data_IF_818933467920
#
_entry.id   IF_818933467920
#
_cell.length_a   1.000
_cell.length_b   1.000
_cell.length_c   1.000
_cell.angle_alpha   90.00
_cell.angle_beta   90.00
_cell.angle_gamma   90.00
#
_symmetry.space_group_name_H-M   'P 1'
#
loop_
_entity.id
_entity.type
_entity.pdbx_description
1 polymer ?
#
# COMPACT_ATOMS: atom_id res chain seq x y z
N UNK A 1 18.17 -12.58 -39.62
CA UNK A 1 16.25 -12.10 -39.37
C UNK A 1 16.43 -12.87 -38.14
N UNK A 2 15.71 -12.17 -37.43
CA UNK A 2 15.42 -12.71 -35.88
C UNK A 2 14.00 -13.80 -36.10
N UNK A 3 14.29 -14.79 -35.11
CA UNK A 3 13.20 -15.87 -35.05
C UNK A 3 11.89 -15.36 -34.98
N UNK A 4 11.31 -16.27 -34.79
CA UNK A 4 9.92 -15.95 -34.35
C UNK A 4 9.35 -16.03 -32.98
N UNK A 5 10.16 -16.97 -32.00
CA UNK A 5 10.59 -17.51 -30.61
C UNK A 5 11.36 -16.17 -30.51
N UNK A 6 12.08 -15.14 -30.81
CA UNK A 6 13.16 -14.27 -30.42
C UNK A 6 12.19 -12.75 -30.56
N UNK A 7 11.49 -12.75 -31.37
CA UNK A 7 10.13 -11.44 -31.51
C UNK A 7 9.26 -12.16 -30.56
N UNK A 8 8.93 -13.08 -30.02
CA UNK A 8 8.05 -13.24 -29.13
C UNK A 8 8.17 -13.22 -27.67
N UNK A 9 9.84 -13.71 -27.11
CA UNK A 9 10.24 -13.22 -25.99
C UNK A 9 10.54 -11.82 -25.59
N UNK A 10 10.71 -10.81 -26.89
CA UNK A 10 10.97 -9.72 -26.93
C UNK A 10 9.80 -8.35 -26.37
N UNK A 11 8.70 -9.82 -27.29
CA UNK A 11 7.27 -8.76 -26.98
C UNK A 11 6.87 -8.93 -25.83
N UNK A 12 7.30 -9.91 -24.80
CA UNK A 12 6.97 -10.61 -23.64
C UNK A 12 7.90 -9.92 -22.65
N UNK A 13 9.12 -9.26 -22.91
CA UNK A 13 9.98 -8.89 -22.02
C UNK A 13 9.47 -7.16 -22.11
N UNK A 14 8.85 -6.75 -23.65
CA UNK A 14 8.36 -5.19 -23.35
C UNK A 14 6.99 -5.16 -22.51
N UNK A 15 6.02 -6.28 -23.14
CA UNK A 15 5.04 -6.49 -21.72
C UNK A 15 5.16 -6.59 -20.52
N UNK A 16 5.92 -7.04 -19.85
CA UNK A 16 6.80 -6.94 -18.09
C UNK A 16 7.38 -5.89 -17.46
N UNK A 17 7.66 -5.11 -18.67
CA UNK A 17 8.67 -3.61 -18.37
C UNK A 17 7.49 -2.46 -18.25
N UNK A 18 6.50 -2.61 -19.05
CA UNK A 18 5.16 -2.01 -19.22
C UNK A 18 4.61 -2.33 -17.87
N UNK A 19 4.28 -3.19 -17.26
CA UNK A 19 3.40 -3.47 -16.12
C UNK A 19 4.27 -3.47 -14.88
N UNK A 20 5.32 -3.56 -14.57
CA UNK A 20 6.63 -2.76 -13.62
C UNK A 20 6.80 -1.56 -14.05
N UNK A 21 7.08 -0.52 -15.24
CA UNK A 21 6.62 0.69 -15.10
C UNK A 21 5.30 1.68 -14.59
N UNK A 22 4.11 0.85 -14.95
CA UNK A 22 2.96 0.94 -14.15
C UNK A 22 2.84 0.37 -12.59
N UNK A 23 2.91 -0.37 -12.10
CA UNK A 23 4.04 -0.57 -11.14
C UNK A 23 4.30 0.85 -10.17
N UNK A 24 5.33 1.45 -10.67
CA UNK A 24 6.42 2.34 -10.23
C UNK A 24 5.48 3.65 -9.91
N UNK A 25 4.56 4.08 -11.27
CA UNK A 25 3.54 5.00 -11.25
C UNK A 25 2.91 4.91 -10.36
N UNK A 26 2.20 3.59 -10.12
CA UNK A 26 1.15 3.27 -8.73
C UNK A 26 1.75 3.52 -7.17
N UNK A 27 2.92 3.34 -7.19
CA UNK A 27 3.70 3.70 -6.30
C UNK A 27 3.76 5.64 -6.13
N UNK A 28 3.33 6.27 -6.98
CA UNK A 28 3.43 7.49 -6.85
C UNK A 28 2.25 8.22 -6.03
N UNK A 29 1.37 6.52 -6.25
CA UNK A 29 -0.15 7.34 -5.47
C UNK A 29 0.15 6.97 -4.04
N UNK A 30 1.35 6.30 -3.42
CA UNK A 30 1.32 5.09 -2.36
C UNK A 30 1.02 6.91 -0.93
N UNK A 31 1.57 7.93 -0.87
CA UNK A 31 1.25 8.89 -0.37
C UNK A 31 -0.11 9.40 -0.06
N UNK A 32 -0.47 9.60 -1.30
CA UNK A 32 -2.17 10.02 -0.97
C UNK A 32 -3.23 9.17 -0.37
N UNK A 33 -3.01 7.18 -0.53
CA UNK A 33 -3.13 6.20 0.04
C UNK A 33 -3.23 6.65 1.76
N UNK A 34 -1.59 7.08 1.57
CA UNK A 34 -1.46 7.53 3.40
C UNK A 34 -2.35 8.14 4.04
N UNK A 35 -2.35 9.49 2.83
CA UNK A 35 -3.24 11.02 3.61
C UNK A 35 -4.49 10.33 3.86
N UNK A 36 -5.22 9.27 3.25
CA UNK A 36 -6.36 9.11 3.34
C UNK A 36 -6.67 8.48 4.40
N UNK A 37 -5.60 7.49 4.93
CA UNK A 37 -5.44 6.64 6.37
C UNK A 37 -5.58 7.77 7.53
N UNK A 38 -4.74 8.94 7.06
CA UNK A 38 -4.73 9.63 8.21
C UNK A 38 -6.03 10.62 8.65
N UNK A 39 -6.59 10.82 7.42
CA UNK A 39 -8.10 11.42 7.22
C UNK A 39 -8.91 10.61 8.34
N UNK A 40 -9.22 9.51 8.26
CA UNK A 40 -9.85 8.43 8.61
C UNK A 40 -9.39 8.88 10.51
N UNK A 41 -7.74 8.76 10.57
CA UNK A 41 -7.62 9.21 12.19
C UNK A 41 -8.26 10.46 12.98
N UNK A 42 -8.17 11.36 11.93
CA UNK A 42 -8.68 12.18 12.22
C UNK A 42 -10.01 12.80 12.43
N UNK A 43 -10.96 11.73 11.61
CA UNK A 43 -12.71 11.71 11.46
C UNK A 43 -12.73 13.04 9.88
N UNK A 44 -11.80 12.66 8.91
CA UNK A 44 -12.00 13.54 7.61
C UNK A 44 -13.24 12.65 6.67
N UNK A 45 -12.64 11.29 7.48
CA UNK A 45 -13.46 10.69 6.67
C UNK A 45 -13.69 9.09 6.93
N UNK A 46 -14.28 8.26 6.71
CA UNK A 46 -14.69 7.11 7.69
C UNK A 46 -13.50 5.69 7.72
N UNK A 47 -13.25 5.43 8.79
CA UNK A 47 -12.20 4.11 8.56
C UNK A 47 -12.58 3.42 7.51
N UNK A 48 -13.61 2.65 6.58
CA UNK A 48 -14.19 2.05 5.55
C UNK A 48 -13.85 2.35 4.20
N UNK A 49 -13.85 4.00 4.46
CA UNK A 49 -13.36 4.93 2.86
C UNK A 49 -12.02 4.74 2.83
N UNK A 50 -10.71 4.64 4.05
CA UNK A 50 -9.93 4.32 4.10
C UNK A 50 -9.41 3.14 3.72
N UNK A 51 -10.05 2.03 4.28
CA UNK A 51 -9.86 0.78 4.05
C UNK A 51 -10.20 0.24 2.57
N UNK A 52 -11.65 1.01 2.12
CA UNK A 52 -11.74 1.00 0.66
C UNK A 52 -9.93 1.54 -0.57
N UNK A 53 -9.73 2.26 0.08
CA UNK A 53 -8.76 3.00 -0.37
C UNK A 53 -7.31 2.46 -0.67
N UNK A 54 -7.15 2.02 0.65
CA UNK A 54 -5.97 1.00 0.57
C UNK A 54 -6.00 0.06 -0.02
N UNK A 55 -7.18 -1.00 -0.09
CA UNK A 55 -6.85 -2.55 -0.72
C UNK A 55 -7.96 -2.02 -2.33
N UNK A 56 -8.04 -0.83 -2.71
CA UNK A 56 -7.79 -0.57 -4.14
C UNK A 56 -6.48 -0.39 -4.77
N UNK A 57 -5.81 -0.19 -3.85
CA UNK A 57 -4.11 0.35 -4.34
C UNK A 57 -3.38 -1.43 -4.17
N UNK A 58 -3.76 -2.11 -2.94
CA UNK A 58 -3.24 -3.40 -3.32
C UNK A 58 -3.74 -4.50 -4.15
N UNK A 59 -4.92 -4.15 -4.62
CA UNK A 59 -5.68 -5.16 -6.03
C UNK A 59 -5.07 -4.71 -7.07
N UNK A 60 -4.90 -3.68 -6.97
CA UNK A 60 -4.45 -2.66 -8.58
C UNK A 60 -2.57 -2.89 -8.48
N UNK A 61 -1.92 -3.04 -7.21
CA UNK A 61 -0.58 -3.42 -7.08
C UNK A 61 -0.86 -5.03 -7.62
N UNK A 62 -1.35 -5.53 -7.18
CA UNK A 62 -1.30 -7.52 -7.39
C UNK A 62 -1.67 -7.55 -8.90
N UNK A 63 -2.84 -6.90 -8.98
CA UNK A 63 -2.90 -7.41 -10.78
C UNK A 63 -2.08 -7.31 -11.80
N UNK A 64 -0.99 -6.00 -11.68
CA UNK A 64 0.33 -5.88 -11.90
C UNK A 64 1.11 -6.43 -11.91
N UNK A 65 1.13 -7.00 -10.60
CA UNK A 65 2.06 -8.57 -10.50
C UNK A 65 1.76 -9.53 -10.97
N UNK A 66 0.65 -9.97 -11.26
CA UNK A 66 -0.28 -10.90 -11.49
C UNK A 66 0.03 -10.70 -12.94
N UNK A 67 0.45 -9.79 -14.01
CA UNK A 67 0.44 -9.37 -15.58
C UNK A 67 1.94 -9.52 -15.98
N UNK A 68 2.63 -9.17 -14.90
CA UNK A 68 3.53 -9.45 -15.48
C UNK A 68 4.78 -11.15 -14.97
N UNK A 69 3.90 -11.99 -14.70
CA UNK A 69 3.91 -13.29 -14.05
C UNK A 69 2.96 -14.12 -15.54
N UNK A 70 1.61 -13.46 -16.11
CA UNK A 70 1.02 -13.80 -16.80
C UNK A 70 1.62 -15.05 -17.69
N UNK A 71 3.29 -14.67 -18.12
CA UNK A 71 3.71 -14.72 -19.49
C UNK A 71 5.34 -16.24 -19.09
N UNK A 72 4.79 -16.13 -17.64
CA UNK A 72 6.13 -16.80 -16.73
C UNK A 72 6.55 -18.54 -17.23
N UNK A 73 5.41 -18.88 -17.89
CA UNK A 73 5.67 -20.49 -18.21
C UNK A 73 5.91 -19.94 -19.60
N UNK A 74 4.92 -19.48 -20.17
CA UNK A 74 5.35 -19.28 -22.06
C UNK A 74 7.00 -18.48 -22.32
N UNK A 75 7.38 -17.84 -21.14
CA UNK A 75 9.01 -17.04 -21.24
C UNK A 75 9.76 -18.12 -21.30
N UNK A 76 10.01 -18.95 -20.07
CA UNK A 76 10.65 -20.45 -19.73
C UNK A 76 10.74 -21.30 -20.85
N UNK A 77 9.91 -21.44 -22.05
CA UNK A 77 9.26 -22.30 -22.73
C UNK A 77 9.91 -22.13 -23.66
N UNK A 78 9.86 -20.71 -24.07
CA UNK A 78 10.95 -20.00 -25.35
C UNK A 78 12.36 -19.38 -25.36
N UNK A 79 12.52 -19.55 -23.76
CA UNK A 79 13.73 -19.15 -23.84
C UNK A 79 15.07 -20.36 -23.82
N UNK A 80 13.67 -21.69 -23.67
CA UNK A 80 14.81 -22.51 -23.89
C UNK A 80 14.89 -23.06 -25.28
N UNK A 81 14.01 -23.27 -26.19
CA UNK A 81 14.18 -23.30 -27.53
C UNK A 81 14.36 -22.29 -28.39
N UNK A 82 14.82 -21.00 -27.73
CA UNK A 82 14.62 -20.00 -28.64
C UNK A 82 16.95 -19.90 -29.04
N UNK A 83 16.50 -20.09 -30.60
CA UNK A 83 17.78 -19.52 -31.48
C UNK A 83 18.38 -17.95 -31.51
N UNK A 84 18.46 -17.46 -30.52
CA UNK A 84 19.17 -15.90 -30.58
C UNK A 84 20.69 -15.65 -31.09
N UNK A 85 20.16 -14.52 -31.76
CA UNK A 85 21.41 -13.76 -32.39
C UNK A 85 22.01 -12.81 -31.51
N UNK A 86 23.05 -12.59 -32.47
CA UNK A 86 23.72 -11.15 -31.45
C UNK A 86 22.84 -10.03 -31.19
N UNK A 87 21.62 -9.69 -32.41
CA UNK A 87 21.07 -8.12 -32.09
C UNK A 87 20.27 -8.74 -31.81
N UNK A 88 19.55 -10.10 -31.23
CA UNK A 88 18.41 -10.43 -30.16
C UNK A 88 18.38 -9.73 -28.70
N UNK A 89 19.51 -10.41 -28.76
CA UNK A 89 20.34 -10.16 -27.21
C UNK A 89 20.26 -8.78 -27.14
N UNK A 90 20.92 -7.66 -27.25
CA UNK A 90 21.38 -6.80 -26.93
C UNK A 90 19.68 -5.63 -26.39
N UNK A 91 18.85 -5.97 -27.43
CA UNK A 91 17.79 -5.31 -26.86
C UNK A 91 16.55 -6.03 -25.40
N UNK A 92 17.02 -7.35 -25.39
CA UNK A 92 16.78 -8.03 -24.71
C UNK A 92 17.10 -8.08 -23.07
N UNK A 93 18.58 -7.85 -23.27
CA UNK A 93 19.74 -7.10 -22.20
C UNK A 93 18.78 -5.55 -21.63
N UNK A 94 19.01 -4.87 -22.37
CA UNK A 94 18.53 -3.42 -22.08
C UNK A 94 17.05 -3.51 -21.18
N UNK A 95 15.96 -4.27 -22.26
CA UNK A 95 14.86 -4.05 -21.79
C UNK A 95 15.15 -5.09 -19.89
N UNK A 96 15.79 -5.92 -19.40
CA UNK A 96 16.09 -6.60 -18.28
C UNK A 96 16.60 -5.62 -17.39
N UNK A 97 17.64 -4.90 -18.07
CA UNK A 97 18.65 -3.85 -17.15
C UNK A 97 17.71 -2.70 -16.57
N UNK A 98 16.91 -2.15 -17.17
CA UNK A 98 15.53 -1.00 -17.11
C UNK A 98 14.30 -1.51 -16.38
N UNK A 99 14.36 -3.29 -16.02
CA UNK A 99 13.10 -3.74 -15.59
C UNK A 99 13.65 -3.84 -14.20
N UNK A 100 14.53 -4.36 -13.77
CA UNK A 100 15.41 -4.29 -12.53
C UNK A 100 15.74 -3.00 -11.78
N UNK A 101 16.06 -1.80 -12.89
CA UNK A 101 16.11 -0.63 -12.28
C UNK A 101 14.76 -0.37 -11.83
N UNK A 102 13.88 -0.43 -12.48
CA UNK A 102 12.18 0.01 -11.99
C UNK A 102 12.09 -0.95 -10.76
N UNK A 103 12.03 -2.68 -10.95
CA UNK A 103 11.95 -3.37 -9.66
C UNK A 103 12.55 -2.61 -8.71
N UNK A 104 13.57 -2.80 -8.46
CA UNK A 104 15.04 -1.81 -7.44
C UNK A 104 13.81 -0.40 -6.42
N UNK A 105 13.96 0.10 -7.61
CA UNK A 105 13.10 1.42 -7.60
C UNK A 105 11.43 1.41 -6.31
N UNK A 106 10.84 0.14 -7.13
CA UNK A 106 9.69 0.03 -6.54
C UNK A 106 9.67 -0.42 -5.15
N UNK A 107 10.61 -1.67 -4.61
CA UNK A 107 10.96 -2.52 -3.90
C UNK A 107 11.68 -1.39 -2.46
N UNK A 108 12.22 -0.23 -2.96
CA UNK A 108 12.35 0.70 -2.17
C UNK A 108 11.65 1.35 -1.61
N UNK A 109 10.18 1.96 -2.55
CA UNK A 109 8.92 2.59 -2.05
C UNK A 109 7.96 1.68 -1.09
N UNK A 110 7.94 0.57 -1.65
CA UNK A 110 7.65 -0.25 -0.99
C UNK A 110 8.04 -0.42 0.79
N UNK A 111 9.17 -1.11 1.11
CA UNK A 111 9.79 -0.51 2.65
C UNK A 111 9.57 0.44 2.88
N UNK A 112 9.41 1.81 2.49
CA UNK A 112 9.25 3.05 3.03
C UNK A 112 7.72 2.87 3.19
N UNK A 113 7.10 2.43 2.49
CA UNK A 113 5.35 2.84 2.41
C UNK A 113 4.80 1.75 3.77
N UNK A 114 5.54 0.31 3.39
CA UNK A 114 4.78 -0.53 4.61
C UNK A 114 5.69 0.16 6.17
N UNK A 115 6.63 0.33 6.09
CA UNK A 115 7.13 0.90 7.27
C UNK A 115 6.05 2.53 7.96
N UNK A 116 5.76 3.14 7.05
CA UNK A 116 4.64 4.36 7.28
C UNK A 116 3.45 3.96 7.60
N UNK A 117 3.08 3.50 6.89
CA UNK A 117 1.79 2.15 7.05
C UNK A 117 2.20 1.90 8.49
N UNK A 118 2.65 1.18 8.87
CA UNK A 118 2.61 0.52 10.18
C UNK A 118 3.30 1.49 11.31
N UNK A 119 4.21 2.76 10.88
CA UNK A 119 4.21 3.68 12.26
C UNK A 119 2.65 3.84 12.28
N UNK A 120 1.43 4.61 11.23
CA UNK A 120 0.72 5.42 11.98
C UNK A 120 -0.88 4.46 12.03
N UNK A 121 -0.80 2.67 11.73
CA UNK A 121 -1.40 2.40 12.52
C UNK A 121 -1.34 2.22 14.02
N UNK A 122 -0.03 2.30 14.73
CA UNK A 122 0.63 1.91 16.03
C UNK A 122 0.03 3.73 16.26
N UNK A 123 0.23 5.06 16.09
CA UNK A 123 -0.19 6.07 16.78
C UNK A 123 -1.33 6.21 16.45
N UNK A 124 -2.27 5.76 15.65
CA UNK A 124 -3.56 5.54 15.91
C UNK A 124 -4.00 4.48 17.15
N UNK A 125 -4.08 4.11 17.19
CA UNK A 125 -3.74 2.64 18.19
C UNK A 125 -3.52 3.48 19.21
N UNK A 126 -2.34 4.02 19.57
CA UNK A 126 -1.78 4.52 20.93
C UNK A 126 -2.63 5.94 21.30
N UNK A 127 -3.30 6.46 20.28
CA UNK A 127 -4.13 7.61 20.64
C UNK A 127 -5.64 7.21 20.95
N UNK A 128 -6.26 5.78 20.44
CA UNK A 128 -7.58 5.38 20.66
C UNK A 128 -7.47 4.78 22.24
N UNK A 129 -5.99 4.00 22.57
CA UNK A 129 -5.96 3.50 23.50
C UNK A 129 -5.93 5.22 24.80
N UNK A 130 -5.21 5.89 24.34
CA UNK A 130 -5.12 6.91 25.59
C UNK A 130 -6.43 8.18 25.73
N UNK A 131 -7.76 8.13 24.35
CA UNK A 131 -8.34 8.74 24.40
C UNK A 131 -10.22 7.71 25.07
N UNK A 132 -9.33 6.27 25.35
CA UNK A 132 -10.56 5.73 26.20
C UNK A 132 -10.33 4.98 27.51
N UNK A 133 -8.85 5.76 27.52
CA UNK A 133 -8.26 5.65 29.18
C UNK A 133 -8.85 6.67 29.55
N UNK A 134 -8.43 8.16 29.12
CA UNK A 134 -9.06 9.54 29.46
C UNK A 134 -10.65 9.55 29.88
N UNK A 135 -11.63 8.90 28.65
CA UNK A 135 -12.83 8.55 29.10
C UNK A 135 -13.53 7.38 30.20
N UNK A 136 -12.82 6.56 30.52
CA UNK A 136 -12.79 5.38 31.29
C UNK A 136 -12.08 6.16 32.95
N UNK A 137 -11.45 7.09 32.72
CA UNK A 137 -10.81 8.08 34.00
C UNK A 137 -11.66 8.84 34.69
N UNK A 138 -12.51 9.88 33.49
CA UNK A 138 -13.54 10.84 33.80
C UNK A 138 -14.71 10.52 33.66
N UNK A 139 -15.00 8.78 33.64
CA UNK A 139 -16.02 8.26 34.01
C UNK A 139 -15.89 7.53 35.64
N UNK A 140 -14.50 7.37 36.18
CA UNK A 140 -14.34 7.07 37.23
C UNK A 140 -14.01 7.97 38.51
N UNK A 141 -13.98 9.45 37.24
CA UNK A 141 -13.72 10.27 38.72
C UNK A 141 -15.39 11.38 38.40
N UNK A 142 -16.23 11.53 37.68
CA UNK A 142 -18.16 11.42 37.56
C UNK A 142 -18.26 10.62 38.38
N UNK A 143 -18.63 11.60 39.34
CA UNK A 143 -19.24 11.23 41.00
C UNK A 143 -20.58 10.11 40.81
N UNK A 144 -21.04 9.56 40.91
CA UNK A 144 -22.36 8.80 41.25
C UNK A 144 -23.13 10.04 42.39
N UNK A 145 -23.63 10.71 41.93
CA UNK A 145 -25.07 11.42 42.63
C UNK A 145 -24.42 12.92 42.94
N UNK A 146 -24.66 13.68 41.24
CA UNK A 146 -25.89 15.27 41.14
C UNK A 146 -27.14 15.44 42.16
N UNK A 147 -26.94 14.65 42.95
CA UNK A 147 -28.31 14.34 43.73
C UNK A 147 -28.43 14.88 44.73
N UNK A 148 -26.94 15.01 45.98
CA UNK A 148 -27.11 15.58 47.16
C UNK A 148 -27.20 16.99 46.94
N UNK A 149 -28.23 17.61 47.23
CA UNK A 149 -28.94 18.98 48.37
C UNK A 149 -27.87 18.62 49.17
N UNK A 150 -27.18 19.21 50.14
CA UNK A 150 -27.19 19.27 51.47
C UNK A 150 -28.31 20.63 51.84
N UNK A 151 -29.47 19.86 51.79
CA UNK A 151 -30.74 21.23 52.72
C UNK A 151 -29.94 21.62 54.37
N UNK A 152 -29.04 22.38 54.45
CA UNK A 152 -28.99 22.74 55.86
C UNK A 152 -29.90 24.17 55.23
N UNK A 153 -31.20 24.14 56.15
CA UNK A 153 -32.09 25.04 56.72
C UNK A 153 -31.63 25.15 57.79
N UNK A 154 -31.34 26.81 57.91
CA UNK A 154 -30.84 27.61 59.37
C UNK A 154 -31.86 27.39 60.06
N UNK A 155 -31.01 27.54 61.21
CA UNK A 155 -31.50 27.23 62.81
C UNK A 155 -31.58 28.84 63.08
N UNK A 156 -32.54 29.22 63.23
CA UNK A 156 -33.30 30.58 63.89
C UNK A 156 -34.62 31.06 63.76
N UNK A 157 -35.44 31.26 64.98
CA UNK A 157 -36.86 32.34 64.95
C UNK A 157 -37.67 30.91 65.64
#
# INVERSE_FOLDING_TARGET
MSSQSSLRLLEIAKARLKSAKALLELADSESKVLAIVDGATRGDCTPADAEIALNGHLDARDALIRSMRAFDEEWVALAKTAELTTDDVGPLREINAEMRQVLDAVGVRDKAFVRELKSRRRESSETLARAEGGAAANRAYAAPGAQLEPRFTDRTG
#
